data_IF_139074406703
#
_entry.id   IF_139074406703
#
_cell.length_a   1.000
_cell.length_b   1.000
_cell.length_c   1.000
_cell.angle_alpha   90.00
_cell.angle_beta   90.00
_cell.angle_gamma   90.00
#
_symmetry.space_group_name_H-M   'P 1'
#
loop_
_entity.id
_entity.type
_entity.pdbx_description
1 polymer ?
#
# COMPACT_ATOMS: atom_id res chain seq x y z
N UNK A 1 -45.00 -21.94 22.50
CA UNK A 1 -43.98 -23.16 22.03
C UNK A 1 -44.01 -22.81 20.65
N UNK A 2 -43.11 -22.64 19.67
CA UNK A 2 -43.37 -22.38 18.23
C UNK A 2 -42.07 -23.44 17.90
N UNK A 3 -42.50 -24.68 16.90
CA UNK A 3 -41.61 -25.53 17.04
C UNK A 3 -40.11 -24.90 15.68
N UNK A 4 -39.19 -25.02 15.87
CA UNK A 4 -38.14 -24.53 14.88
C UNK A 4 -38.20 -26.22 14.30
N UNK A 5 -38.52 -25.69 12.75
CA UNK A 5 -38.30 -26.28 11.77
C UNK A 5 -37.40 -26.25 11.01
N UNK A 6 -36.50 -26.71 11.23
CA UNK A 6 -34.78 -26.79 10.75
C UNK A 6 -35.07 -27.47 9.25
N UNK A 7 -34.92 -26.59 8.15
CA UNK A 7 -34.87 -26.91 6.92
C UNK A 7 -33.47 -26.29 6.28
N UNK A 8 -32.69 -27.31 6.18
CA UNK A 8 -31.51 -27.36 5.12
C UNK A 8 -31.83 -26.86 3.84
N UNK A 9 -31.63 -26.17 3.02
CA UNK A 9 -30.72 -25.82 1.62
C UNK A 9 -30.91 -24.35 1.57
N UNK A 10 -29.61 -24.32 0.44
CA UNK A 10 -29.04 -23.41 -0.69
C UNK A 10 -28.23 -22.37 0.27
N UNK A 11 -26.80 -22.63 -0.29
CA UNK A 11 -25.96 -21.50 0.44
C UNK A 11 -25.52 -20.43 -0.90
N UNK A 12 -25.93 -20.59 -2.33
CA UNK A 12 -25.70 -19.59 -3.09
C UNK A 12 -26.29 -18.45 -3.03
N UNK A 13 -27.79 -18.53 -2.40
CA UNK A 13 -28.62 -17.18 -2.64
C UNK A 13 -27.97 -16.41 -0.95
N UNK A 14 -27.18 -16.63 -0.06
CA UNK A 14 -26.65 -15.89 1.02
C UNK A 14 -25.05 -15.43 0.70
N UNK A 15 -24.57 -16.00 -0.37
CA UNK A 15 -23.42 -14.98 -0.49
C UNK A 15 -23.55 -13.85 -1.18
N UNK A 16 -24.39 -13.29 -1.92
CA UNK A 16 -25.17 -12.55 -2.87
C UNK A 16 -25.32 -11.22 -2.20
N UNK A 17 -26.12 -11.85 -0.72
CA UNK A 17 -26.61 -10.89 0.10
C UNK A 17 -25.63 -10.34 1.58
N UNK A 18 -24.60 -10.96 1.54
CA UNK A 18 -23.80 -11.09 2.59
C UNK A 18 -22.28 -9.57 1.63
N UNK A 19 -21.96 -9.59 0.11
CA UNK A 19 -21.55 -9.35 -0.90
C UNK A 19 -21.83 -7.76 -0.68
N UNK A 20 -23.24 -7.45 -0.76
CA UNK A 20 -23.88 -5.77 -0.55
C UNK A 20 -24.74 -5.58 0.39
N UNK A 21 -24.08 -5.53 1.48
CA UNK A 21 -24.94 -3.95 2.24
C UNK A 21 -24.13 -2.98 2.00
N UNK A 22 -25.23 -1.86 0.42
CA UNK A 22 -24.66 -0.86 0.44
C UNK A 22 -24.24 -0.02 0.75
N UNK A 23 -24.39 0.19 2.09
CA UNK A 23 -23.78 0.53 2.85
C UNK A 23 -22.40 0.65 3.79
N UNK A 24 -22.44 -0.76 3.77
CA UNK A 24 -20.81 -0.98 4.16
C UNK A 24 -19.72 -0.90 3.22
N UNK A 25 -20.23 -1.08 1.65
CA UNK A 25 -19.25 -1.09 0.51
C UNK A 25 -18.55 0.42 0.08
N UNK A 26 -20.05 1.06 0.38
CA UNK A 26 -19.71 3.01 0.17
C UNK A 26 -18.36 2.87 1.39
N UNK A 27 -18.49 2.78 2.57
CA UNK A 27 -18.01 3.44 3.52
C UNK A 27 -16.18 2.70 3.30
N UNK A 28 -16.50 1.23 3.35
CA UNK A 28 -15.00 0.67 2.87
C UNK A 28 -14.34 1.72 1.76
N UNK A 29 -15.19 1.92 0.74
CA UNK A 29 -14.47 2.51 -0.67
C UNK A 29 -13.91 4.06 -0.25
N UNK A 30 -14.90 4.90 0.59
CA UNK A 30 -14.44 6.04 0.96
C UNK A 30 -13.40 5.76 1.54
N UNK A 31 -13.13 5.31 2.87
CA UNK A 31 -11.91 5.17 3.87
C UNK A 31 -11.03 4.50 2.83
N UNK A 32 -10.99 3.53 1.74
CA UNK A 32 -9.99 3.17 0.62
C UNK A 32 -9.54 4.25 -0.51
N UNK A 33 -9.98 5.46 -0.71
CA UNK A 33 -10.20 6.78 -1.47
C UNK A 33 -9.33 7.87 -0.39
N UNK A 34 -9.41 7.99 0.87
CA UNK A 34 -9.68 8.45 1.85
C UNK A 34 -7.84 8.36 2.80
N UNK A 35 -7.56 7.23 2.81
CA UNK A 35 -5.90 7.12 3.04
C UNK A 35 -5.37 6.40 2.25
N UNK A 36 -5.38 6.48 0.85
CA UNK A 36 -4.79 6.65 -0.03
C UNK A 36 -3.44 7.72 0.02
N UNK A 37 -2.30 7.26 -0.02
CA UNK A 37 -1.35 8.62 -0.23
C UNK A 37 -1.69 9.98 -0.96
N UNK A 38 -2.12 10.58 -0.69
CA UNK A 38 -2.31 11.92 -1.14
C UNK A 38 -0.91 13.15 -1.64
N UNK A 39 -0.25 12.87 -2.42
CA UNK A 39 0.96 13.01 -2.90
C UNK A 39 1.66 14.26 -2.78
N UNK A 40 1.19 15.21 -1.60
CA UNK A 40 1.35 16.71 -1.96
C UNK A 40 1.98 17.21 -0.01
N UNK A 41 2.89 15.97 0.42
CA UNK A 41 3.74 16.43 1.47
C UNK A 41 4.60 14.94 1.94
N UNK A 42 4.80 13.76 0.90
CA UNK A 42 5.15 12.60 0.86
C UNK A 42 6.46 12.64 0.47
N UNK A 43 7.92 12.23 1.58
CA UNK A 43 9.62 12.38 1.41
C UNK A 43 8.97 10.82 1.01
N UNK A 44 9.44 10.80 -0.36
CA UNK A 44 10.11 9.30 -0.63
C UNK A 44 11.33 8.65 0.15
N UNK A 45 11.31 7.13 0.28
CA UNK A 45 12.00 6.94 0.61
C UNK A 45 13.49 7.32 0.33
N UNK A 46 14.02 6.75 1.80
CA UNK A 46 16.13 8.01 1.93
C UNK A 46 16.21 9.17 1.39
N UNK A 47 14.72 10.04 1.05
CA UNK A 47 14.62 11.20 0.88
C UNK A 47 14.64 12.74 1.94
N UNK A 48 14.87 12.00 3.25
CA UNK A 48 14.89 12.89 4.05
C UNK A 48 15.95 13.73 4.19
N UNK A 49 15.78 15.15 4.53
CA UNK A 49 16.47 16.43 4.24
C UNK A 49 17.87 16.33 5.86
N UNK A 50 17.11 15.76 6.71
CA UNK A 50 17.49 16.18 7.90
C UNK A 50 18.44 15.17 8.00
N UNK A 51 19.86 16.02 8.11
CA UNK A 51 21.17 15.22 8.38
C UNK A 51 21.49 14.84 9.93
N UNK A 52 21.27 13.75 10.31
CA UNK A 52 21.23 13.64 11.98
C UNK A 52 22.43 13.04 12.11
N UNK A 53 23.20 12.80 11.04
CA UNK A 53 25.06 12.29 10.78
C UNK A 53 25.84 13.51 10.82
N UNK A 54 26.67 13.45 11.93
CA UNK A 54 28.27 14.10 11.45
C UNK A 54 29.54 13.49 10.95
N UNK A 55 29.40 12.28 11.35
CA UNK A 55 30.65 10.93 10.90
C UNK A 55 30.53 10.85 9.48
N UNK A 56 31.69 10.62 9.29
CA UNK A 56 31.91 10.24 7.92
C UNK A 56 31.53 8.68 7.49
N UNK A 57 31.32 8.03 8.48
CA UNK A 57 31.16 6.77 8.15
C UNK A 57 29.48 6.77 7.61
N UNK A 58 28.56 7.19 8.70
CA UNK A 58 27.43 7.10 8.62
C UNK A 58 26.85 7.78 7.45
N UNK A 59 27.42 8.92 7.36
CA UNK A 59 27.17 9.93 5.78
C UNK A 59 27.49 8.76 4.75
N UNK A 60 28.58 7.91 4.37
CA UNK A 60 28.87 7.06 3.73
C UNK A 60 27.98 6.60 3.35
N UNK A 61 27.74 5.42 4.13
CA UNK A 61 26.66 4.36 4.65
C UNK A 61 24.90 5.12 4.17
N UNK A 62 24.74 6.28 4.38
CA UNK A 62 23.49 7.28 3.91
C UNK A 62 23.65 6.77 2.40
N UNK A 63 24.46 7.49 1.94
CA UNK A 63 24.62 7.86 0.60
C UNK A 63 24.55 6.74 -0.36
N UNK A 64 25.56 5.41 0.03
CA UNK A 64 25.33 4.47 -0.40
C UNK A 64 24.39 3.49 -0.42
N UNK A 65 23.23 3.46 0.45
CA UNK A 65 22.06 3.46 0.59
C UNK A 65 21.13 4.40 -0.07
N UNK A 66 20.96 5.78 -0.17
CA UNK A 66 20.53 6.18 -1.04
C UNK A 66 20.77 5.89 -2.46
N UNK A 67 22.05 5.61 -3.26
CA UNK A 67 21.91 5.06 -4.43
C UNK A 67 21.99 3.96 -4.95
N UNK A 68 21.48 2.91 -3.87
CA UNK A 68 21.42 1.25 -4.32
C UNK A 68 19.59 1.25 -4.10
N UNK A 69 19.15 2.77 -3.40
CA UNK A 69 17.45 2.79 -3.83
C UNK A 69 17.21 3.11 -5.20
N UNK A 70 18.06 3.94 -5.79
CA UNK A 70 18.05 4.59 -6.89
C UNK A 70 18.02 3.18 -8.15
N UNK A 71 19.12 2.55 -7.81
CA UNK A 71 19.46 1.53 -8.88
C UNK A 71 18.40 0.12 -8.54
N UNK A 72 17.34 0.11 -7.26
CA UNK A 72 16.27 -0.93 -7.08
C UNK A 72 15.25 -0.36 -8.24
N UNK A 73 14.75 1.42 -8.01
CA UNK A 73 13.52 1.68 -8.60
C UNK A 73 14.29 1.63 -10.36
N UNK A 74 15.42 1.96 -10.50
CA UNK A 74 15.38 1.55 -12.02
C UNK A 74 15.01 0.51 -12.43
N UNK A 75 15.57 -0.87 -11.38
CA UNK A 75 15.77 -2.46 -12.02
C UNK A 75 14.24 -2.88 -11.67
N UNK A 76 13.21 -2.28 -10.59
CA UNK A 76 12.11 -2.20 -10.43
C UNK A 76 11.02 -1.91 -11.96
N UNK A 77 11.50 -0.87 -12.49
CA UNK A 77 10.99 -0.53 -13.78
C UNK A 77 11.13 -1.18 -14.78
N UNK A 78 12.10 -1.40 -15.02
CA UNK A 78 12.63 -2.70 -16.48
C UNK A 78 12.01 -3.94 -15.85
N UNK A 79 11.90 -4.21 -14.72
CA UNK A 79 11.04 -5.64 -14.74
C UNK A 79 9.34 -5.28 -15.50
N UNK A 80 8.99 -4.10 -14.39
CA UNK A 80 8.02 -3.84 -14.80
C UNK A 80 6.95 -3.56 -16.71
N UNK A 81 7.99 -3.12 -16.81
CA UNK A 81 8.06 -2.90 -18.74
C UNK A 81 6.85 -4.27 -19.46
N UNK A 82 7.30 -5.50 -18.89
CA UNK A 82 6.98 -6.61 -19.38
C UNK A 82 5.98 -7.36 -18.94
N UNK A 83 5.42 -6.81 -17.93
CA UNK A 83 4.63 -7.39 -17.51
C UNK A 83 3.29 -7.10 -17.62
N UNK A 84 1.99 -7.80 -17.31
CA UNK A 84 0.51 -7.28 -17.78
C UNK A 84 0.09 -7.20 -16.66
N UNK A 85 0.62 -6.74 -15.05
CA UNK A 85 0.14 -6.08 -14.40
C UNK A 85 1.24 -6.16 -13.72
N UNK A 86 1.45 -4.57 -13.65
CA UNK A 86 3.20 -3.68 -13.45
C UNK A 86 2.90 -3.60 -11.13
N UNK A 87 4.11 -4.43 -10.88
CA UNK A 87 3.64 -3.97 -9.21
C UNK A 87 4.64 -2.90 -8.97
N UNK A 88 3.95 -1.82 -8.83
CA UNK A 88 4.11 -0.12 -8.43
C UNK A 88 4.48 0.10 -7.09
N UNK A 89 4.19 -0.60 -6.17
CA UNK A 89 3.74 -0.73 -4.82
C UNK A 89 4.97 -0.74 -3.86
N UNK A 90 5.91 -1.06 -4.16
CA UNK A 90 7.46 -0.77 -2.95
C UNK A 90 8.74 -0.28 -4.35
N UNK A 91 8.35 0.24 -5.27
CA UNK A 91 9.10 1.44 -6.10
C UNK A 91 9.68 2.80 -4.58
N UNK A 92 11.03 2.75 -4.32
CA UNK A 92 11.24 3.77 -3.26
C UNK A 92 10.77 4.46 -3.56
N UNK A 93 10.56 4.98 -5.05
CA UNK A 93 9.85 6.46 -5.67
C UNK A 93 8.66 7.22 -5.00
N UNK A 94 8.01 5.58 -4.93
CA UNK A 94 6.91 6.35 -4.28
C UNK A 94 6.10 5.66 -2.70
N UNK A 95 6.81 5.00 -2.67
CA UNK A 95 7.24 4.64 -0.65
C UNK A 95 7.64 5.65 -0.40
N UNK A 96 6.74 6.49 0.85
CA UNK A 96 6.80 7.13 1.60
C UNK A 96 7.84 6.69 2.87
N UNK A 97 9.08 7.72 3.54
CA UNK A 97 9.75 7.15 4.56
C UNK A 97 9.31 6.94 5.85
N UNK A 98 7.77 7.67 6.04
CA UNK A 98 7.33 7.55 7.16
C UNK A 98 5.95 7.57 7.32
N UNK A 99 4.97 6.67 8.15
CA UNK A 99 3.88 6.74 8.19
C UNK A 99 3.29 8.18 8.46
N UNK A 100 2.37 9.32 7.85
CA UNK A 100 1.86 10.25 8.90
C UNK A 100 0.70 10.55 8.89
N UNK A 101 0.28 10.75 10.03
CA UNK A 101 -1.10 10.16 10.39
C UNK A 101 -1.93 11.63 9.81
#
# INVERSE_FOLDING_TARGET
MVIFTHRRSTPLLTMHSWIISGGCQMLRWVCSVLLRPAGGSAVPLGGSAEQHFTEAVPMEMAARFRDDLKRLSCDIRARNVGLKLPYVYLDPATVEDSVTR
#
